data_IF_953603627996
#
_entry.id   IF_953603627996
#
_cell.length_a   1.000
_cell.length_b   1.000
_cell.length_c   1.000
_cell.angle_alpha   90.00
_cell.angle_beta   90.00
_cell.angle_gamma   90.00
#
_symmetry.space_group_name_H-M   'P 1'
#
loop_
_entity.id
_entity.type
_entity.pdbx_description
1 polymer ?
#
# COMPACT_ATOMS: atom_id res chain seq x y z
N UNK A 1 10.17 -3.12 -18.81
CA UNK A 1 9.66 -4.09 -18.53
C UNK A 1 9.08 -4.57 -17.00
N UNK A 2 8.21 -4.98 -16.47
CA UNK A 2 7.97 -4.67 -15.37
C UNK A 2 8.80 -5.17 -14.38
N UNK A 3 9.00 -4.96 -12.98
CA UNK A 3 9.25 -5.90 -11.73
C UNK A 3 8.97 -6.40 -11.02
N UNK A 4 9.35 -7.87 -11.29
CA UNK A 4 8.73 -8.76 -9.94
C UNK A 4 9.38 -8.78 -8.95
N UNK A 5 8.23 -8.85 -7.97
CA UNK A 5 8.39 -8.24 -6.13
C UNK A 5 8.18 -9.69 -5.52
N UNK A 6 8.63 -10.16 -4.88
CA UNK A 6 8.50 -11.25 -4.06
C UNK A 6 8.70 -10.53 -2.71
N UNK A 7 7.01 -10.97 -2.25
CA UNK A 7 7.32 -10.06 -0.83
C UNK A 7 7.90 -11.12 0.40
N UNK A 8 8.16 -10.65 1.70
CA UNK A 8 7.83 -9.15 2.38
C UNK A 8 9.19 -8.84 1.36
N UNK A 9 8.24 -6.96 1.63
CA UNK A 9 9.17 -5.92 0.98
C UNK A 9 10.46 -5.65 1.89
N UNK A 10 11.66 -6.00 1.90
CA UNK A 10 12.94 -5.43 2.80
C UNK A 10 12.82 -3.70 2.38
N UNK A 11 13.36 -3.29 3.15
CA UNK A 11 14.20 -1.48 3.53
C UNK A 11 15.16 -1.47 2.59
N UNK A 12 15.87 -2.38 2.01
CA UNK A 12 17.08 -2.47 1.26
C UNK A 12 16.14 -2.45 -0.11
N UNK A 13 15.73 -3.55 -0.57
CA UNK A 13 14.58 -3.84 -1.66
C UNK A 13 14.00 -2.58 -2.42
N UNK A 14 12.93 -2.38 -1.25
CA UNK A 14 12.45 -0.91 -1.19
C UNK A 14 12.94 0.61 -1.74
N UNK A 15 14.37 0.77 -1.20
CA UNK A 15 15.22 1.95 -2.09
C UNK A 15 16.04 1.21 -3.37
N UNK A 16 15.59 0.23 -3.90
CA UNK A 16 16.43 -0.10 -5.24
C UNK A 16 14.82 0.35 -6.18
N UNK A 17 14.19 0.80 -5.16
CA UNK A 17 12.60 1.04 -6.57
C UNK A 17 12.56 2.41 -7.04
N UNK A 18 12.20 2.78 -8.06
CA UNK A 18 12.38 4.29 -8.67
C UNK A 18 11.18 4.61 -8.57
N UNK A 19 10.68 5.83 -8.67
CA UNK A 19 9.36 6.44 -9.10
C UNK A 19 9.25 5.74 -10.80
N UNK A 20 7.96 5.53 -11.56
CA UNK A 20 7.93 5.23 -12.54
C UNK A 20 7.81 3.37 -12.75
N UNK A 21 8.73 3.08 -11.68
CA UNK A 21 8.84 1.30 -12.06
C UNK A 21 7.27 0.80 -11.82
N UNK A 22 7.06 -0.04 -12.92
CA UNK A 22 5.86 -0.91 -13.06
C UNK A 22 6.49 -2.13 -12.51
N UNK A 23 5.68 -2.71 -11.39
CA UNK A 23 5.76 -3.39 -10.40
C UNK A 23 4.97 -4.68 -10.60
N UNK A 24 5.38 -5.82 -10.47
CA UNK A 24 4.09 -6.79 -10.48
C UNK A 24 4.65 -7.57 -8.93
N UNK A 25 3.44 -7.64 -7.66
CA UNK A 25 4.12 -8.10 -6.44
C UNK A 25 3.21 -9.49 -5.87
N UNK A 26 3.74 -10.45 -5.23
CA UNK A 26 3.53 -11.66 -5.13
C UNK A 26 4.07 -11.54 -3.75
N UNK A 27 2.92 -12.18 -2.97
CA UNK A 27 2.88 -12.55 -1.47
C UNK A 27 1.91 -12.12 -0.60
N UNK A 28 2.36 -11.86 0.59
CA UNK A 28 1.49 -11.38 1.53
C UNK A 28 1.56 -9.85 1.88
N UNK A 29 0.09 -9.08 1.94
CA UNK A 29 -0.35 -7.92 1.93
C UNK A 29 -1.12 -7.58 3.15
N UNK A 30 -1.45 -6.32 3.89
CA UNK A 30 -2.28 -6.72 5.06
C UNK A 30 -3.63 -5.05 4.09
N UNK A 31 -4.48 -5.64 3.98
CA UNK A 31 -5.64 -3.85 3.89
C UNK A 31 -5.60 -3.30 4.86
N UNK A 32 -5.67 -2.17 5.43
CA UNK A 32 -6.02 -1.19 5.96
C UNK A 32 -6.63 -0.15 5.39
N UNK A 33 -7.29 0.71 6.26
CA UNK A 33 -8.30 2.09 5.96
C UNK A 33 -8.03 3.24 7.29
N UNK A 34 -8.39 4.48 7.18
CA UNK A 34 -8.64 5.31 8.40
C UNK A 34 -8.61 4.86 9.52
N UNK A 35 -9.90 3.80 9.66
CA UNK A 35 -10.45 3.54 11.02
C UNK A 35 -9.44 2.56 11.76
N UNK A 36 -8.68 1.29 10.66
CA UNK A 36 -8.09 0.67 11.12
C UNK A 36 -6.53 1.34 11.80
N UNK A 37 -5.98 2.38 10.65
CA UNK A 37 -4.87 3.30 10.85
C UNK A 37 -4.77 3.84 12.33
N UNK A 38 -6.11 4.28 12.87
CA UNK A 38 -6.30 4.98 13.64
C UNK A 38 -5.95 3.91 15.06
N UNK A 39 -6.63 2.74 15.13
CA UNK A 39 -5.94 1.65 15.97
C UNK A 39 -4.86 1.13 16.26
N UNK A 40 -4.46 0.76 15.21
CA UNK A 40 -3.10 0.66 15.03
C UNK A 40 -1.93 1.52 15.62
N UNK A 41 -2.10 2.83 15.09
CA UNK A 41 -1.53 4.20 15.99
C UNK A 41 -1.87 4.45 17.55
N UNK A 42 -2.86 4.27 17.74
CA UNK A 42 -3.01 4.32 19.38
C UNK A 42 -2.55 2.86 19.91
N UNK A 43 -2.77 1.47 19.70
CA UNK A 43 -1.81 0.39 20.23
C UNK A 43 -0.33 0.60 20.44
N UNK A 44 0.42 1.60 19.08
CA UNK A 44 1.72 1.61 19.05
C UNK A 44 1.76 2.80 20.15
N UNK A 45 1.24 3.73 20.60
CA UNK A 45 1.31 4.86 21.28
C UNK A 45 1.18 4.29 22.87
N UNK A 46 0.43 2.97 23.01
CA UNK A 46 0.65 2.95 24.30
C UNK A 46 1.82 1.71 24.39
N UNK A 47 2.33 1.23 23.42
CA UNK A 47 3.53 0.25 23.60
C UNK A 47 3.10 -0.80 23.19
N UNK A 48 2.21 -1.28 22.76
CA UNK A 48 1.37 -3.09 22.55
C UNK A 48 1.69 -3.15 21.31
N UNK A 49 1.78 -4.62 20.95
CA UNK A 49 2.17 -5.61 19.94
C UNK A 49 0.57 -4.80 19.26
N UNK A 50 1.21 -5.05 17.80
CA UNK A 50 0.58 -4.42 16.72
C UNK A 50 -0.37 -5.99 16.52
N UNK A 51 -2.10 -6.52 15.64
CA UNK A 51 -2.41 -7.12 15.74
C UNK A 51 -1.76 -7.89 14.36
N UNK A 52 -1.23 -7.63 13.87
CA UNK A 52 0.06 -7.90 12.18
C UNK A 52 1.21 -7.83 12.30
N UNK A 53 1.83 -8.50 11.58
CA UNK A 53 3.44 -8.43 10.97
C UNK A 53 3.44 -6.73 10.62
N UNK A 54 4.02 -6.05 10.99
CA UNK A 54 4.57 -4.53 10.40
C UNK A 54 5.62 -4.13 9.57
N UNK A 55 7.18 -5.49 10.07
CA UNK A 55 8.07 -4.81 9.59
C UNK A 55 8.12 -5.68 8.42
N UNK A 56 8.46 -4.98 7.42
CA UNK A 56 8.76 -4.77 5.56
C UNK A 56 7.46 -5.66 5.38
N UNK A 57 6.38 -4.98 6.21
CA UNK A 57 4.57 -5.18 5.17
C UNK A 57 4.34 -3.98 4.18
N UNK A 58 3.65 -4.77 3.63
CA UNK A 58 2.67 -3.81 2.76
C UNK A 58 1.54 -3.47 2.64
N UNK A 59 1.10 -2.61 3.20
CA UNK A 59 -0.33 -2.07 3.43
C UNK A 59 -0.90 -1.68 1.83
N UNK A 60 -2.34 -2.12 1.64
CA UNK A 60 -3.06 -1.93 0.57
C UNK A 60 -4.10 -1.06 1.19
N UNK A 61 -4.21 0.31 0.75
CA UNK A 61 -5.42 1.50 1.70
C UNK A 61 -6.98 0.99 1.07
N UNK A 62 -7.53 -0.41 0.87
CA UNK A 62 -8.83 -0.52 0.74
C UNK A 62 -9.97 -1.03 1.50
N UNK A 63 -11.03 -0.82 1.06
CA UNK A 63 -12.38 -1.14 1.44
C UNK A 63 -13.21 -2.15 0.55
N UNK A 64 -12.58 -3.96 0.38
CA UNK A 64 -13.23 -4.28 -0.49
C UNK A 64 -14.94 -4.18 0.05
N UNK A 65 -15.73 -4.61 -1.67
CA UNK A 65 -16.96 -5.08 -1.35
C UNK A 65 -17.12 -6.70 -0.80
N UNK A 66 -17.86 -7.29 -0.47
CA UNK A 66 -17.88 -8.67 -0.21
C UNK A 66 -17.78 -9.47 -0.90
N UNK A 67 -17.40 -10.87 -0.72
CA UNK A 67 -17.03 -11.69 -1.82
C UNK A 67 -17.75 -12.40 -2.19
N UNK A 68 -18.44 -12.77 -3.44
CA UNK A 68 -19.38 -13.86 -4.21
C UNK A 68 -19.03 -15.20 -3.73
N UNK A 69 -19.68 -15.93 -3.87
CA UNK A 69 -19.90 -17.50 -4.16
C UNK A 69 -18.52 -17.72 -4.40
N UNK A 70 -17.34 -18.34 -4.15
CA UNK A 70 -16.43 -19.02 -4.71
C UNK A 70 -15.41 -17.97 -5.15
N UNK A 71 -15.05 -16.15 -4.47
CA UNK A 71 -14.30 -15.50 -4.99
C UNK A 71 -13.61 -15.56 -3.27
N UNK A 72 -12.13 -15.39 -3.55
CA UNK A 72 -11.56 -15.02 -2.27
C UNK A 72 -11.92 -13.13 -1.80
N UNK A 73 -12.62 -12.56 -2.54
CA UNK A 73 -12.75 -11.26 -1.97
C UNK A 73 -13.53 -10.59 -3.01
N UNK A 74 -14.21 -9.79 -2.72
CA UNK A 74 -15.10 -9.00 -4.07
C UNK A 74 -14.25 -7.91 -4.80
N UNK A 75 -14.79 -6.44 -5.05
CA UNK A 75 -14.00 -5.60 -5.71
C UNK A 75 -13.34 -5.20 -4.91
N UNK A 76 -11.84 -4.43 -5.52
CA UNK A 76 -10.64 -4.30 -4.35
C UNK A 76 -9.86 -2.85 -5.02
N UNK A 77 -11.05 -2.02 -4.84
CA UNK A 77 -9.83 -0.76 -5.40
C UNK A 77 -9.14 0.50 -4.58
N UNK A 78 -8.25 1.08 -5.31
CA UNK A 78 -7.66 1.54 -3.95
C UNK A 78 -8.35 3.08 -3.61
N UNK A 79 -8.62 2.57 -2.03
CA UNK A 79 -8.58 4.25 -1.56
C UNK A 79 -7.87 5.42 -1.78
N UNK A 80 -8.50 6.53 -1.54
CA UNK A 80 -7.64 8.03 -1.52
C UNK A 80 -6.46 8.05 -0.37
N UNK A 81 -5.57 7.64 -0.65
CA UNK A 81 -4.23 7.53 0.40
C UNK A 81 -3.90 8.91 1.71
N UNK A 82 -4.58 10.27 0.93
CA UNK A 82 -3.98 11.10 2.01
C UNK A 82 -5.12 11.25 3.63
N UNK A 83 -5.95 10.26 3.43
CA UNK A 83 -6.97 9.94 4.15
C UNK A 83 -5.89 9.35 5.45
N UNK A 84 -4.88 8.51 5.30
CA UNK A 84 -4.15 7.79 6.13
C UNK A 84 -2.68 8.59 6.41
N UNK A 85 -2.64 9.98 5.77
CA UNK A 85 -1.17 10.28 6.39
C UNK A 85 -1.12 11.39 7.48
N UNK A 86 -2.09 11.19 8.32
CA UNK A 86 -1.93 11.44 10.01
C UNK A 86 -1.28 9.91 10.87
N UNK A 87 -1.72 8.48 10.05
CA UNK A 87 -1.13 8.22 10.64
C UNK A 87 0.10 7.07 9.99
N UNK A 88 0.22 6.78 8.57
CA UNK A 88 1.47 6.25 7.99
C UNK A 88 2.95 6.96 8.59
N UNK A 89 3.00 8.09 8.95
CA UNK A 89 4.70 8.35 9.81
C UNK A 89 4.77 7.22 10.99
N UNK A 90 3.76 7.15 11.77
CA UNK A 90 4.16 5.98 13.11
C UNK A 90 4.33 4.37 12.40
N UNK A 91 3.63 4.21 11.38
CA UNK A 91 3.60 2.54 11.10
C UNK A 91 4.98 2.49 10.29
N UNK A 92 5.46 3.50 9.03
CA UNK A 92 6.58 3.76 8.63
C UNK A 92 7.76 3.02 9.57
N UNK A 93 7.52 4.24 10.38
CA UNK A 93 8.71 4.18 11.34
C UNK A 93 8.84 2.82 12.50
N UNK A 94 8.02 2.01 12.50
CA UNK A 94 7.69 0.87 12.83
C UNK A 94 7.71 -0.46 11.69
N UNK A 95 8.24 -0.66 10.75
CA UNK A 95 8.78 -0.81 10.00
C UNK A 95 7.45 -1.23 8.32
N UNK A 96 6.73 -0.90 8.35
CA UNK A 96 6.33 -0.49 7.09
C UNK A 96 7.16 -0.18 5.51
N UNK A 97 6.95 -0.87 4.87
CA UNK A 97 8.05 -0.59 3.59
C UNK A 97 7.08 -0.17 2.76
N UNK A 98 6.14 -0.19 2.44
CA UNK A 98 4.84 -0.48 1.50
C UNK A 98 3.72 -0.05 1.38
N UNK A 99 3.60 0.98 0.74
CA UNK A 99 1.78 1.10 1.02
C UNK A 99 1.37 1.72 -0.39
N UNK A 100 0.21 1.04 -0.64
CA UNK A 100 -0.58 0.68 -2.14
C UNK A 100 -2.05 1.81 -2.14
N UNK A 101 -2.40 2.27 -2.79
CA UNK A 101 -3.06 3.47 -2.42
C UNK A 101 -3.87 4.01 -3.83
N UNK A 102 -4.28 5.25 -3.82
CA UNK A 102 -4.15 6.11 -4.94
C UNK A 102 -4.23 8.32 -4.29
N UNK A 103 -4.04 8.61 -4.90
CA UNK A 103 -3.56 10.27 -4.74
C UNK A 103 -2.23 10.94 -4.18
N UNK A 104 -2.14 11.74 -3.91
CA UNK A 104 -1.41 12.29 -3.53
C UNK A 104 -0.47 11.78 -1.87
N UNK A 105 0.04 12.38 -1.41
CA UNK A 105 0.79 11.78 0.07
C UNK A 105 1.33 13.15 0.67
N UNK A 106 1.09 13.82 1.95
CA UNK A 106 1.35 15.10 2.39
C UNK A 106 3.34 14.57 2.95
N UNK A 107 3.63 16.20 2.91
CA UNK A 107 5.17 16.12 3.41
C UNK A 107 5.26 14.91 4.43
N UNK A 108 4.80 15.05 5.50
CA UNK A 108 5.08 14.54 6.40
C UNK A 108 5.55 12.60 5.92
N UNK A 109 4.23 12.06 5.11
CA UNK A 109 4.80 10.78 5.13
C UNK A 109 5.87 10.87 4.02
N UNK A 110 6.08 11.81 2.73
CA UNK A 110 7.35 12.15 2.28
C UNK A 110 8.50 11.40 2.88
N UNK A 111 8.48 12.83 4.02
CA UNK A 111 9.79 12.52 4.50
C UNK A 111 10.00 11.04 5.74
N UNK A 112 8.95 10.62 6.22
CA UNK A 112 9.33 9.09 7.05
C UNK A 112 9.68 8.18 5.53
N UNK A 113 9.19 8.41 4.61
CA UNK A 113 9.49 7.11 3.59
C UNK A 113 11.33 7.26 3.13
N UNK A 114 11.63 8.89 3.29
CA UNK A 114 12.89 9.16 3.39
C UNK A 114 13.74 8.57 4.32
N UNK A 115 13.51 8.73 5.52
CA UNK A 115 14.27 8.33 6.25
C UNK A 115 14.16 6.36 6.95
N UNK A 116 12.81 6.28 6.65
CA UNK A 116 12.67 4.66 6.72
C UNK A 116 13.14 3.93 5.96
N UNK A 117 13.71 4.42 4.36
CA UNK A 117 13.22 3.48 3.41
C UNK A 117 11.87 2.98 2.94
N UNK A 118 10.84 3.43 2.55
CA UNK A 118 9.68 3.13 2.32
C UNK A 118 8.88 3.66 1.06
N UNK A 119 8.04 3.14 0.31
CA UNK A 119 7.82 3.70 -0.83
C UNK A 119 6.09 3.27 -1.29
N UNK A 120 5.91 4.27 -1.87
CA UNK A 120 4.31 4.48 -2.43
C UNK A 120 3.73 3.99 -3.74
N UNK A 121 3.17 3.13 -3.79
CA UNK A 121 2.11 2.55 -4.99
C UNK A 121 1.43 2.87 -5.30
N UNK A 122 1.08 3.52 -6.66
CA UNK A 122 0.11 3.48 -7.47
C UNK A 122 -1.16 2.26 -7.33
N UNK A 123 -2.12 2.10 -7.08
CA UNK A 123 -2.95 1.28 -8.05
C UNK A 123 -4.08 2.23 -8.44
N UNK A 124 -4.62 1.51 -9.89
CA UNK A 124 -5.47 1.92 -10.58
C UNK A 124 -7.02 2.07 -10.00
N UNK A 125 -7.54 3.42 -9.94
CA UNK A 125 -8.62 3.07 -9.51
C UNK A 125 -9.28 2.90 -11.14
N UNK A 126 -10.91 2.64 -10.58
CA UNK A 126 -12.00 2.22 -11.10
C UNK A 126 -11.05 0.65 -11.52
N UNK A 127 -10.43 -0.26 -11.68
CA UNK A 127 -9.87 -1.28 -11.83
C UNK A 127 -10.11 -2.05 -10.53
N UNK A 128 -10.97 -2.22 -9.66
CA UNK A 128 -11.21 -3.14 -8.63
C UNK A 128 -11.63 -4.28 -8.66
N UNK A 129 -12.18 -4.82 -9.97
CA UNK A 129 -12.74 -6.05 -10.22
C UNK A 129 -11.59 -7.07 -11.30
N UNK A 130 -10.61 -6.01 -11.47
CA UNK A 130 -9.42 -6.49 -12.26
C UNK A 130 -8.32 -6.83 -11.38
N UNK A 131 -7.96 -5.93 -9.88
CA UNK A 131 -7.29 -6.02 -9.14
C UNK A 131 -7.49 -7.31 -7.91
N UNK A 132 -8.70 -7.63 -7.79
CA UNK A 132 -9.55 -8.32 -7.07
C UNK A 132 -8.93 -10.02 -7.62
N UNK A 133 -8.95 -10.02 -9.17
CA UNK A 133 -8.34 -11.42 -9.55
C UNK A 133 -6.75 -11.96 -9.39
N UNK A 134 -6.38 -10.70 -8.70
CA UNK A 134 -4.77 -10.89 -8.40
C UNK A 134 -4.72 -11.56 -6.66
N UNK A 135 -5.79 -11.39 -6.48
CA UNK A 135 -6.02 -11.80 -4.55
C UNK A 135 -6.09 -13.75 -4.54
N UNK A 136 -5.47 -13.92 -4.31
CA UNK A 136 -5.71 -15.37 -3.97
C UNK A 136 -6.61 -16.19 -3.03
N UNK A 137 -6.09 -15.08 -1.59
CA UNK A 137 -7.06 -15.46 -0.59
C UNK A 137 -7.31 -14.21 0.49
N UNK A 138 -8.27 -14.06 1.04
CA UNK A 138 -8.40 -13.26 2.12
C UNK A 138 -8.73 -13.60 3.45
N UNK A 139 -8.22 -13.34 4.35
CA UNK A 139 -8.30 -13.68 5.49
C UNK A 139 -8.53 -12.48 6.96
N UNK A 140 -9.88 -12.05 7.24
CA UNK A 140 -9.61 -11.57 8.21
C UNK A 140 -8.45 -11.56 9.48
N UNK A 141 -7.64 -10.58 10.05
CA UNK A 141 -6.73 -11.33 11.13
C UNK A 141 -6.85 -10.00 12.46
N UNK A 142 -7.60 -8.99 11.85
CA UNK A 142 -8.27 -7.77 12.98
C UNK A 142 -9.32 -7.07 12.69
N UNK A 143 -9.91 -6.55 14.11
CA UNK A 143 -10.56 -5.37 13.32
C UNK A 143 -12.51 -5.63 12.79
N UNK A 144 -12.73 -7.12 13.09
CA UNK A 144 -13.83 -7.67 12.12
C UNK A 144 -15.06 -6.51 12.61
N UNK A 145 -14.86 -6.09 13.81
CA UNK A 145 -16.17 -4.74 13.88
C UNK A 145 -16.36 -3.84 12.75
N UNK A 146 -15.00 -3.50 11.84
CA UNK A 146 -15.15 -2.54 11.28
C UNK A 146 -15.06 -2.70 9.43
N UNK A 147 -15.97 -4.14 9.41
CA UNK A 147 -16.37 -4.53 8.15
C UNK A 147 -15.40 -4.71 6.88
N UNK A 148 -15.78 -3.48 6.12
CA UNK A 148 -14.85 -3.17 4.74
C UNK A 148 -13.39 -2.85 5.80
N UNK A 149 -13.20 -1.50 6.46
CA UNK A 149 -12.09 -1.58 6.95
C UNK A 149 -11.36 -2.41 8.12
N UNK A 150 -11.66 -3.95 8.22
CA UNK A 150 -11.25 -4.90 8.76
C UNK A 150 -10.03 -5.22 8.45
N UNK A 151 -8.67 -5.99 8.93
CA UNK A 151 -7.87 -5.58 8.48
C UNK A 151 -7.37 -6.84 7.99
N UNK A 152 -7.96 -7.41 6.91
CA UNK A 152 -7.24 -8.80 6.20
C UNK A 152 -5.77 -8.69 5.79
N UNK A 153 -5.17 -10.22 5.91
CA UNK A 153 -4.38 -10.56 5.56
C UNK A 153 -4.63 -10.90 3.49
N UNK A 154 -4.12 -10.83 2.88
CA UNK A 154 -4.01 -10.95 1.78
C UNK A 154 -2.95 -11.57 0.58
N UNK A 155 -3.15 -12.94 0.06
CA UNK A 155 -2.35 -13.54 -0.60
C UNK A 155 -2.50 -13.03 -2.00
N UNK A 156 -1.29 -12.28 -2.65
CA UNK A 156 -1.60 -11.88 -4.45
C UNK A 156 -0.70 -12.47 -4.32
N UNK A 157 -0.96 -12.52 -6.34
CA UNK A 157 -0.16 -13.19 -7.47
C UNK A 157 -0.16 -12.06 -8.38
N UNK A 158 1.20 -11.94 -8.80
CA UNK A 158 1.53 -10.55 -10.19
C UNK A 158 0.45 -9.11 -9.69
N UNK A 159 0.62 -8.85 -8.86
CA UNK A 159 -0.58 -7.73 -8.34
C UNK A 159 0.26 -6.48 -8.77
N UNK A 160 -0.31 -5.64 -10.08
CA UNK A 160 0.06 -4.60 -11.03
C UNK A 160 -0.24 -3.37 -10.01
N UNK A 161 0.89 -2.69 -9.42
CA UNK A 161 1.09 -1.13 -9.09
C UNK A 161 2.32 -0.69 -9.67
N UNK A 162 2.64 0.57 -9.80
CA UNK A 162 3.70 1.92 -10.15
C UNK A 162 3.85 2.34 -8.90
N UNK A 163 5.61 2.43 -8.86
CA UNK A 163 6.22 3.27 -7.78
C UNK A 163 5.90 4.45 -8.42
N UNK A 164 5.27 4.97 -7.28
CA UNK A 164 4.41 6.17 -7.32
C UNK A 164 5.61 7.49 -6.92
N UNK A 165 6.28 7.29 -5.29
CA UNK A 165 6.89 7.93 -4.87
C UNK A 165 7.79 6.88 -4.09
N UNK A 166 9.12 7.06 -4.65
CA UNK A 166 10.52 6.28 -3.90
C UNK A 166 11.35 6.44 -2.89
N UNK A 167 11.90 5.79 -2.33
CA UNK A 167 12.56 5.88 -0.85
C UNK A 167 13.25 7.25 -1.15
N UNK A 168 13.38 7.97 -2.07
CA UNK A 168 14.43 8.96 -2.19
C UNK A 168 13.22 10.69 -2.25
N UNK A 169 12.28 9.75 -1.96
CA UNK A 169 11.35 11.03 -2.58
C UNK A 169 11.22 11.61 -3.90
N UNK A 170 11.08 11.32 -4.79
CA UNK A 170 11.64 11.32 -5.90
C UNK A 170 9.23 10.96 -6.42
N UNK A 171 9.03 11.55 -6.70
CA UNK A 171 7.24 11.84 -6.89
C UNK A 171 7.01 11.93 -8.56
N UNK A 172 6.37 10.70 -9.10
CA UNK A 172 5.44 10.87 -10.05
C UNK A 172 4.57 11.90 -10.09
N UNK A 173 4.06 12.11 -9.37
CA UNK A 173 3.10 13.22 -10.00
C UNK A 173 3.23 14.80 -10.13
N UNK A 174 4.35 15.09 -9.35
CA UNK A 174 5.46 15.89 -9.70
C UNK A 174 6.35 16.39 -10.97
N UNK A 175 6.59 14.97 -11.00
CA UNK A 175 7.70 15.02 -12.18
C UNK A 175 6.64 14.75 -13.79
N UNK A 176 5.93 13.61 -13.80
CA UNK A 176 5.50 12.87 -14.48
C UNK A 176 4.75 13.67 -15.68
N UNK A 177 4.33 14.74 -15.06
CA UNK A 177 3.63 15.34 -16.44
C UNK A 177 4.47 16.59 -16.97
N UNK A 178 5.53 16.75 -16.71
CA UNK A 178 6.68 17.37 -17.19
C UNK A 178 7.99 16.75 -18.25
N UNK A 179 7.92 15.37 -17.54
CA UNK A 179 8.52 14.46 -18.35
C UNK A 179 7.89 14.22 -19.78
N UNK A 180 6.29 13.80 -19.90
CA UNK A 180 5.41 13.06 -20.56
C UNK A 180 5.56 14.76 -21.87
N UNK A 181 5.36 15.73 -21.59
CA UNK A 181 5.62 17.04 -22.21
C UNK A 181 6.81 17.27 -22.90
N UNK A 182 8.13 16.75 -21.96
CA UNK A 182 8.94 17.01 -22.86
C UNK A 182 9.29 15.83 -24.22
N UNK A 183 8.34 14.93 -23.84
CA UNK A 183 8.18 13.81 -25.26
C UNK A 183 7.65 14.53 -26.30
N UNK A 184 7.07 15.06 -26.42
CA UNK A 184 5.40 15.21 -27.44
C UNK A 184 6.18 16.98 -27.80
N UNK A 185 7.61 17.84 -27.91
CA UNK A 185 7.91 18.69 -28.46
C UNK A 185 8.99 18.31 -29.25
#
# INVERSE_FOLDING_TARGET
MAVSITLPLTREKARELKAGDSCLLSGIIYTARDAAHKRLCALADEGKELPMEIKDAIIYFVGPTPAKPGQAIGSAGPTTSYRMDAYSPTLIALGETGMIGKGKRGPEVIAAMKEHGAVYFGAIGGCGALLSRCIKSAKIVAYEDLGAEAIRELVVENFPAVVIIDAEGNNLYETGKADYLATID
#
